data_IF_321036926296
#
_entry.id   IF_321036926296
#
_cell.length_a   1.000
_cell.length_b   1.000
_cell.length_c   1.000
_cell.angle_alpha   90.00
_cell.angle_beta   90.00
_cell.angle_gamma   90.00
#
_symmetry.space_group_name_H-M   'P 1'
#
loop_
_entity.id
_entity.type
_entity.pdbx_description
1 polymer ?
#
# COMPACT_ATOMS: atom_id res chain seq x y z
N UNK A 1 19.19 -9.64 14.94
CA UNK A 1 18.10 -8.78 14.25
C UNK A 1 16.68 -9.58 13.98
N UNK A 2 15.51 -9.25 14.57
CA UNK A 2 14.95 -9.89 14.21
C UNK A 2 14.31 -10.25 13.24
N UNK A 3 13.94 -11.59 12.60
CA UNK A 3 13.69 -12.08 11.53
C UNK A 3 12.29 -11.70 11.21
N UNK A 4 11.39 -11.56 11.51
CA UNK A 4 9.86 -10.72 11.76
C UNK A 4 9.81 -10.34 10.14
N UNK A 5 8.78 -10.10 9.54
CA UNK A 5 8.51 -9.05 8.78
C UNK A 5 7.84 -7.72 9.01
N UNK A 6 7.51 -6.85 8.69
CA UNK A 6 7.37 -5.47 8.45
C UNK A 6 5.83 -5.25 9.34
N UNK A 7 4.49 -6.32 9.30
CA UNK A 7 3.40 -6.54 9.77
C UNK A 7 3.62 -6.95 11.26
N UNK A 8 4.43 -7.93 11.69
CA UNK A 8 4.70 -9.11 12.80
C UNK A 8 5.50 -8.19 13.54
N UNK A 9 6.33 -7.08 12.84
CA UNK A 9 7.59 -6.49 13.39
C UNK A 9 6.38 -5.06 14.32
N UNK A 10 5.66 -4.45 13.29
CA UNK A 10 5.09 -3.24 14.28
C UNK A 10 3.75 -3.68 15.07
N UNK A 11 3.44 -4.60 14.75
CA UNK A 11 2.55 -5.50 15.93
C UNK A 11 3.24 -5.56 17.18
N UNK A 12 4.43 -6.49 17.18
CA UNK A 12 5.22 -6.33 18.48
C UNK A 12 5.57 -5.36 18.88
N UNK A 13 5.71 -4.19 18.39
CA UNK A 13 6.40 -3.07 18.81
C UNK A 13 5.02 -2.16 19.49
N UNK A 14 4.00 -2.32 18.88
CA UNK A 14 2.93 -2.13 19.57
C UNK A 14 2.13 -2.74 20.74
N UNK A 15 2.62 -4.05 20.70
CA UNK A 15 2.13 -4.82 21.60
C UNK A 15 3.08 -4.99 23.04
N UNK A 16 4.63 -5.21 22.48
CA UNK A 16 5.48 -5.39 23.94
C UNK A 16 6.31 -4.19 24.32
N UNK A 17 6.44 -2.86 23.43
CA UNK A 17 7.25 -1.92 23.32
C UNK A 17 6.10 -0.80 24.04
N UNK A 18 5.05 -0.05 23.11
CA UNK A 18 4.11 0.96 23.28
C UNK A 18 3.18 0.34 24.61
N UNK A 19 2.75 -0.73 24.50
CA UNK A 19 1.88 -1.28 25.83
C UNK A 19 2.50 -0.76 27.17
N UNK A 20 3.70 -1.16 27.27
CA UNK A 20 4.15 -0.56 28.51
C UNK A 20 4.23 0.73 28.92
N UNK A 21 4.20 1.90 28.14
CA UNK A 21 4.03 3.04 28.25
C UNK A 21 2.49 3.45 28.63
N UNK A 22 1.66 2.48 28.15
CA UNK A 22 -0.11 3.12 28.74
C UNK A 22 -0.16 2.82 29.88
N UNK A 23 0.44 1.76 30.72
CA UNK A 23 0.25 1.32 31.69
C UNK A 23 0.69 2.88 32.84
N UNK A 24 1.28 3.56 32.57
CA UNK A 24 1.77 5.04 33.01
C UNK A 24 0.72 5.95 32.43
N UNK A 25 0.23 6.08 31.42
CA UNK A 25 -0.86 7.03 31.44
C UNK A 25 -2.37 7.36 32.37
N UNK A 26 -1.85 8.86 32.75
CA UNK A 26 -2.60 8.59 33.63
C UNK A 26 -2.53 8.35 35.42
N UNK A 27 -1.32 7.79 35.09
CA UNK A 27 -0.59 7.70 36.75
C UNK A 27 0.36 8.76 36.98
N UNK A 28 1.56 9.06 35.98
CA UNK A 28 2.29 9.89 36.24
C UNK A 28 1.71 11.16 35.66
N UNK A 29 2.00 12.38 35.57
CA UNK A 29 1.86 13.81 34.98
C UNK A 29 2.44 14.01 33.91
N UNK A 30 2.18 13.51 33.01
CA UNK A 30 2.64 13.47 31.97
C UNK A 30 1.94 14.69 30.87
N UNK A 31 2.77 15.66 30.80
CA UNK A 31 2.14 16.63 29.24
C UNK A 31 2.12 16.30 28.19
N UNK A 32 0.94 16.88 27.51
CA UNK A 32 1.48 16.30 25.83
C UNK A 32 2.27 16.28 24.92
N UNK A 33 3.35 17.53 25.04
CA UNK A 33 4.51 17.62 24.57
C UNK A 33 5.59 16.41 25.23
N UNK A 34 5.61 15.60 25.78
CA UNK A 34 6.31 14.58 26.49
C UNK A 34 5.67 13.16 25.75
N UNK A 35 4.03 13.38 25.29
CA UNK A 35 3.93 12.01 24.22
C UNK A 35 4.80 12.30 23.05
N UNK A 36 4.32 13.79 22.62
CA UNK A 36 4.96 13.81 21.49
C UNK A 36 6.24 13.79 21.03
N UNK A 37 7.13 13.76 22.51
CA UNK A 37 8.80 13.37 22.24
C UNK A 37 9.13 12.12 22.50
N UNK A 38 8.00 10.96 23.07
CA UNK A 38 8.36 9.86 23.14
C UNK A 38 8.43 9.26 21.63
N UNK A 39 7.27 9.80 20.99
CA UNK A 39 6.77 9.25 19.57
C UNK A 39 8.05 10.28 18.57
N UNK A 40 8.60 10.81 18.89
CA UNK A 40 9.94 11.47 18.19
C UNK A 40 10.92 10.68 18.34
N UNK A 41 11.14 9.46 19.94
CA UNK A 41 12.11 8.77 19.82
C UNK A 41 12.33 7.54 19.35
N UNK A 42 10.97 6.95 19.71
CA UNK A 42 10.40 5.78 19.19
C UNK A 42 10.90 5.71 17.26
N UNK A 43 10.52 6.59 16.78
CA UNK A 43 10.77 7.13 15.15
C UNK A 43 12.12 6.90 15.17
N UNK A 44 13.14 7.81 15.52
CA UNK A 44 14.74 8.30 16.06
C UNK A 44 15.13 6.58 15.94
N UNK A 45 15.02 5.59 16.62
CA UNK A 45 14.87 4.14 17.22
C UNK A 45 14.49 3.17 15.59
N UNK A 46 13.40 3.67 14.75
CA UNK A 46 13.07 2.64 13.86
C UNK A 46 13.90 3.35 12.44
N UNK A 47 14.37 4.59 12.62
CA UNK A 47 15.13 5.49 11.71
C UNK A 47 16.94 4.77 11.74
N UNK A 48 17.20 4.60 13.21
CA UNK A 48 18.47 3.79 13.39
C UNK A 48 18.33 2.15 12.77
N UNK A 49 17.28 1.41 12.59
CA UNK A 49 16.94 0.43 12.45
C UNK A 49 16.78 0.19 10.57
N UNK A 50 16.49 1.43 9.83
CA UNK A 50 16.25 1.19 8.47
C UNK A 50 14.78 0.07 8.34
N UNK A 51 13.83 0.81 9.39
CA UNK A 51 12.61 0.23 9.68
C UNK A 51 11.22 1.21 9.29
N UNK A 52 11.93 2.89 9.58
CA UNK A 52 11.62 4.09 8.78
C UNK A 52 12.94 4.64 8.24
N UNK A 53 12.38 5.40 6.95
CA UNK A 53 13.08 6.35 6.13
C UNK A 53 12.72 7.91 6.26
N UNK A 54 14.39 8.61 6.42
CA UNK A 54 13.73 10.16 6.29
C UNK A 54 13.78 10.28 4.37
N UNK A 55 13.54 11.55 4.26
CA UNK A 55 12.49 11.97 4.72
C UNK A 55 10.93 11.67 4.47
N UNK A 56 10.82 10.20 4.73
CA UNK A 56 8.93 9.83 4.29
C UNK A 56 8.52 10.16 5.22
N UNK A 57 6.88 9.86 5.39
CA UNK A 57 6.13 10.73 5.58
C UNK A 57 5.91 10.22 7.19
N UNK A 58 5.77 10.96 8.41
CA UNK A 58 5.49 10.29 9.67
C UNK A 58 4.54 10.27 10.30
N UNK A 59 3.13 10.88 9.43
CA UNK A 59 2.05 10.85 9.55
C UNK A 59 1.16 9.28 9.09
N UNK A 60 1.44 8.89 8.36
CA UNK A 60 1.04 7.71 7.30
C UNK A 60 1.80 6.84 8.03
N UNK A 61 2.65 6.65 9.09
CA UNK A 61 2.88 5.84 10.06
C UNK A 61 2.09 5.10 10.69
N UNK A 62 1.65 6.45 11.35
CA UNK A 62 0.72 5.74 12.28
C UNK A 62 -0.78 5.24 11.81
N UNK A 63 -0.73 6.24 10.41
CA UNK A 63 -2.40 5.72 10.15
C UNK A 63 -2.52 3.87 10.03
N UNK A 64 -3.81 3.44 9.93
CA UNK A 64 -3.91 1.54 9.96
C UNK A 64 -3.52 1.26 8.76
N UNK A 65 -3.24 0.23 9.05
CA UNK A 65 -2.68 -0.63 7.44
C UNK A 65 -3.48 -0.89 6.89
N UNK A 66 -5.03 -0.87 6.94
CA UNK A 66 -6.03 -0.87 6.21
C UNK A 66 -6.30 0.00 5.04
N UNK A 67 -5.55 1.34 5.52
CA UNK A 67 -5.82 2.69 5.23
C UNK A 67 -4.64 3.44 4.57
N UNK A 68 -3.76 2.47 3.70
CA UNK A 68 -2.47 3.16 3.38
C UNK A 68 -1.41 3.07 4.26
N UNK A 69 -1.41 2.92 5.66
CA UNK A 69 -0.46 3.25 6.65
C UNK A 69 0.70 2.06 7.12
N UNK A 70 0.97 2.44 8.18
CA UNK A 70 2.21 1.41 8.57
C UNK A 70 1.57 0.71 9.98
N UNK A 71 0.44 1.33 10.66
CA UNK A 71 -0.17 0.85 12.10
C UNK A 71 0.54 1.02 13.19
N UNK A 72 2.15 1.81 13.00
CA UNK A 72 2.34 2.44 14.66
C UNK A 72 1.16 3.13 15.44
N UNK A 73 1.28 2.41 16.39
CA UNK A 73 0.68 3.15 17.53
C UNK A 73 1.30 4.53 17.83
N UNK A 74 0.31 5.67 17.79
CA UNK A 74 0.86 6.56 18.09
C UNK A 74 0.90 6.82 19.67
N UNK A 75 1.46 7.18 20.65
CA UNK A 75 1.63 7.45 21.83
C UNK A 75 1.16 9.07 22.11
N UNK A 76 1.03 9.51 21.76
CA UNK A 76 -0.01 10.58 21.60
C UNK A 76 -1.33 10.65 21.48
N UNK A 77 -1.85 9.82 20.44
CA UNK A 77 -2.78 9.44 20.19
C UNK A 77 -3.65 8.91 21.27
N UNK A 78 -3.08 7.27 21.83
CA UNK A 78 -3.25 6.53 22.44
C UNK A 78 -3.59 7.24 24.21
N UNK A 79 -2.20 8.08 24.68
CA UNK A 79 -2.61 8.79 25.56
C UNK A 79 -3.91 9.60 26.14
N UNK A 80 -4.34 10.32 24.86
CA UNK A 80 -5.33 11.09 24.61
C UNK A 80 -6.66 10.36 24.75
N UNK A 81 -6.90 8.86 24.30
CA UNK A 81 -7.73 8.05 24.31
C UNK A 81 -8.16 7.37 25.60
N UNK A 82 -7.23 7.12 26.06
CA UNK A 82 -6.57 6.42 27.74
C UNK A 82 -7.27 7.09 28.59
N UNK A 83 -6.90 8.42 28.42
CA UNK A 83 -7.41 9.74 29.34
C UNK A 83 -8.61 10.03 29.40
N UNK A 84 -9.23 9.95 28.14
CA UNK A 84 -10.86 10.29 27.94
C UNK A 84 -11.64 9.46 28.61
N UNK A 85 -11.28 7.95 27.93
CA UNK A 85 -11.76 7.00 28.76
C UNK A 85 -11.88 7.12 30.51
N UNK A 86 -10.47 7.12 30.78
CA UNK A 86 -10.38 7.35 32.21
C UNK A 86 -11.13 8.89 33.21
N UNK A 87 -11.12 9.99 32.62
CA UNK A 87 -12.25 10.79 32.76
C UNK A 87 -13.61 10.58 32.52
N UNK A 88 -14.35 9.86 31.49
CA UNK A 88 -15.43 9.64 31.28
C UNK A 88 -15.94 8.45 32.42
N UNK A 89 -15.21 7.61 32.78
CA UNK A 89 -15.18 6.46 33.95
C UNK A 89 -15.29 7.07 35.31
N UNK A 90 -14.42 8.14 35.52
CA UNK A 90 -14.59 8.89 36.53
C UNK A 90 -15.74 9.76 37.30
N UNK A 91 -16.19 10.00 36.11
CA UNK A 91 -17.16 11.77 35.79
C UNK A 91 -18.58 10.04 35.62
N UNK A 92 -18.51 9.45 35.10
CA UNK A 92 -20.13 9.14 35.41
C UNK A 92 -20.10 8.06 36.44
N UNK A 93 -19.06 7.11 37.74
CA UNK A 93 -18.98 6.69 38.73
C UNK A 93 -18.99 7.92 39.94
N UNK A 94 -19.45 9.64 39.50
CA UNK A 94 -18.91 10.94 40.56
C UNK A 94 -20.39 10.45 41.33
N UNK A 95 -21.69 9.84 41.12
CA UNK A 95 -22.18 9.75 42.31
C UNK A 95 -22.66 8.67 42.77
N UNK A 96 -21.57 7.44 42.53
CA UNK A 96 -21.99 6.09 43.11
C UNK A 96 -20.54 5.81 43.61
N UNK A 97 -19.58 6.73 43.64
CA UNK A 97 -18.39 6.37 44.28
C UNK A 97 -17.36 7.52 45.22
N UNK A 98 -17.93 7.84 46.29
CA UNK A 98 -17.07 8.70 47.06
C UNK A 98 -15.59 8.66 46.84
N UNK A 99 -14.62 7.85 46.55
CA UNK A 99 -13.68 7.49 46.00
C UNK A 99 -13.54 8.38 44.36
N UNK A 100 -13.98 7.69 43.42
CA UNK A 100 -13.97 8.43 42.61
C UNK A 100 -14.38 9.73 42.05
N UNK A 101 -15.13 10.34 43.14
CA UNK A 101 -15.41 11.76 43.25
C UNK A 101 -15.02 12.44 44.37
N UNK A 102 -13.63 11.80 45.21
CA UNK A 102 -12.46 12.70 45.32
C UNK A 102 -11.41 12.94 44.73
N UNK A 103 -11.36 11.78 43.71
CA UNK A 103 -9.69 11.24 42.72
C UNK A 103 -10.48 12.93 42.15
N UNK A 104 -11.46 13.07 41.55
CA UNK A 104 -11.64 13.64 40.14
C UNK A 104 -12.10 15.23 40.90
N UNK A 105 -12.42 15.60 42.45
CA UNK A 105 -12.11 16.99 42.76
C UNK A 105 -10.97 17.20 42.78
N UNK A 106 -9.80 16.42 43.19
CA UNK A 106 -8.54 16.93 43.00
C UNK A 106 -7.43 16.62 41.81
N UNK A 107 -8.41 16.36 40.90
CA UNK A 107 -7.79 16.39 39.34
C UNK A 107 -8.40 17.64 38.81
N UNK A 108 -9.90 18.07 39.01
CA UNK A 108 -10.31 19.41 39.00
C UNK A 108 -9.41 20.38 39.68
N UNK A 109 -9.29 20.72 41.18
CA UNK A 109 -8.79 21.35 41.64
C UNK A 109 -7.18 21.98 41.43
N UNK A 110 -6.72 20.71 41.08
CA UNK A 110 -5.22 21.16 40.75
C UNK A 110 -4.81 21.32 38.83
N UNK A 111 -6.25 21.39 38.25
CA UNK A 111 -6.07 21.81 36.34
C UNK A 111 -5.96 20.55 35.78
N UNK A 112 -5.64 19.60 36.39
CA UNK A 112 -4.08 18.63 35.70
C UNK A 112 -4.96 18.13 33.78
N UNK A 113 -3.68 17.92 32.80
CA UNK A 113 -4.50 17.57 32.32
C UNK A 113 -5.32 16.70 31.91
N UNK A 114 -5.86 15.51 32.79
CA UNK A 114 -6.34 14.55 32.90
C UNK A 114 -8.14 15.22 33.22
N UNK A 115 -8.38 16.62 33.72
CA UNK A 115 -9.60 16.78 34.35
C UNK A 115 -9.67 18.22 33.44
N UNK A 116 -8.69 18.67 32.40
CA UNK A 116 -9.36 19.39 30.81
C UNK A 116 -8.98 18.74 29.81
N UNK A 117 -8.91 17.47 29.98
CA UNK A 117 -8.79 16.50 28.79
C UNK A 117 -9.61 16.56 27.65
N UNK A 118 -11.55 17.03 27.81
CA UNK A 118 -12.52 17.30 27.08
C UNK A 118 -12.03 18.29 26.52
N UNK A 119 -11.44 19.43 27.43
CA UNK A 119 -11.72 20.48 26.48
C UNK A 119 -10.28 20.78 25.98
N UNK A 120 -9.49 20.19 25.85
CA UNK A 120 -8.07 20.17 25.45
C UNK A 120 -8.23 19.10 23.95
N UNK A 121 -8.88 18.48 24.00
CA UNK A 121 -9.41 17.55 22.49
C UNK A 121 -10.44 18.04 21.74
N UNK A 122 -11.19 19.09 22.56
CA UNK A 122 -12.20 19.91 21.49
C UNK A 122 -11.81 20.91 20.86
N UNK A 123 -10.48 21.25 21.57
CA UNK A 123 -9.79 22.70 20.90
C UNK A 123 -8.68 22.03 19.81
N UNK A 124 -8.36 21.04 19.88
CA UNK A 124 -7.22 20.48 19.37
C UNK A 124 -7.92 19.93 18.04
N UNK A 125 -9.02 19.36 18.01
CA UNK A 125 -9.66 18.66 17.31
C UNK A 125 -10.67 19.41 16.34
N UNK A 126 -10.92 20.83 16.90
CA UNK A 126 -12.33 21.48 16.17
C UNK A 126 -13.01 20.97 16.21
N UNK A 127 -13.53 19.46 17.63
CA UNK A 127 -14.50 19.09 17.79
C UNK A 127 -16.14 20.10 18.08
N UNK A 128 -17.12 19.64 17.38
CA UNK A 128 -18.58 20.25 17.75
C UNK A 128 -19.13 18.95 18.76
N UNK A 129 -19.85 19.50 20.34
CA UNK A 129 -20.65 19.24 20.46
C UNK A 129 -19.90 17.79 21.81
N UNK A 130 -20.27 16.67 21.92
CA UNK A 130 -19.78 15.67 22.98
C UNK A 130 -18.41 14.73 22.46
N UNK A 131 -17.47 14.88 23.22
CA UNK A 131 -16.00 14.57 22.75
C UNK A 131 -16.35 12.50 23.54
N UNK A 132 -16.57 11.90 21.90
CA UNK A 132 -16.90 10.66 22.70
C UNK A 132 -15.62 9.60 21.97
N UNK A 133 -15.10 8.85 22.69
CA UNK A 133 -14.09 7.66 21.78
C UNK A 133 -13.98 7.38 20.30
N UNK A 134 -14.99 7.24 20.20
CA UNK A 134 -15.46 6.90 18.57
C UNK A 134 -15.05 8.52 17.82
N UNK A 135 -15.91 9.29 18.42
CA UNK A 135 -15.45 10.95 17.27
C UNK A 135 -13.96 11.03 17.38
N UNK A 136 -13.00 11.02 18.99
CA UNK A 136 -11.64 11.32 18.50
C UNK A 136 -10.94 10.22 18.18
N UNK A 137 -11.40 9.09 17.67
CA UNK A 137 -10.53 7.92 16.76
C UNK A 137 -10.68 8.67 15.20
N UNK A 138 -12.34 9.35 14.89
CA UNK A 138 -12.21 9.40 13.55
C UNK A 138 -11.10 10.89 13.31
N UNK A 139 -11.37 11.92 14.29
CA UNK A 139 -10.52 13.03 14.21
C UNK A 139 -9.55 13.25 14.22
N UNK A 140 -8.67 12.33 15.02
CA UNK A 140 -7.32 11.84 14.69
C UNK A 140 -6.78 11.27 13.70
N UNK A 141 -7.65 10.29 12.92
CA UNK A 141 -7.53 9.77 11.89
C UNK A 141 -7.55 10.85 10.48
N UNK A 142 -8.70 11.95 10.33
CA UNK A 142 -8.68 12.64 9.74
C UNK A 142 -7.29 14.22 9.76
N UNK A 143 -7.10 14.24 11.31
CA UNK A 143 -5.94 15.27 11.41
C UNK A 143 -4.71 14.54 10.69
N UNK A 144 -4.61 13.40 10.94
CA UNK A 144 -3.24 12.90 9.79
C UNK A 144 -3.34 12.73 8.64
N UNK A 145 -4.53 12.42 8.23
CA UNK A 145 -4.89 12.50 6.49
C UNK A 145 -4.63 13.93 5.94
N UNK A 146 -4.94 15.24 6.69
CA UNK A 146 -5.17 16.14 6.06
C UNK A 146 -3.63 17.10 6.00
N UNK A 147 -2.85 16.35 7.11
CA UNK A 147 -1.12 16.55 6.88
C UNK A 147 -0.66 15.70 5.74
N UNK A 148 -1.18 14.49 5.28
CA UNK A 148 -0.24 14.32 4.43
C UNK A 148 -0.96 14.47 3.01
N UNK A 149 -1.97 15.24 2.92
CA UNK A 149 -2.23 15.77 1.89
C UNK A 149 -1.96 17.01 1.50
N UNK A 150 -1.96 17.94 2.82
CA UNK A 150 -1.16 19.38 2.58
C UNK A 150 0.54 19.02 1.57
N UNK A 151 0.97 17.64 1.76
CA UNK A 151 2.10 17.96 1.53
C UNK A 151 2.35 17.22 -0.31
N UNK A 152 3.49 18.23 -0.90
CA UNK A 152 2.68 17.92 -2.22
C UNK A 152 3.41 16.41 -2.79
N UNK A 153 4.13 15.82 -2.71
CA UNK A 153 4.90 14.13 -2.81
C UNK A 153 3.42 13.54 -1.97
N UNK A 154 3.39 13.42 -0.98
CA UNK A 154 3.04 12.70 -0.56
C UNK A 154 0.86 12.55 -0.34
N UNK A 155 0.64 13.99 -0.72
CA UNK A 155 -0.44 13.83 -1.03
C UNK A 155 -0.79 12.85 -2.52
N UNK A 156 -0.07 12.98 -3.13
CA UNK A 156 -0.43 12.15 -4.72
C UNK A 156 -1.09 11.07 -4.54
N UNK A 157 -1.10 9.95 -3.56
CA UNK A 157 -0.96 8.99 -3.21
C UNK A 157 -2.46 8.93 -3.08
N UNK A 158 -2.69 10.27 -1.53
CA UNK A 158 -3.81 10.23 -0.76
C UNK A 158 -5.09 11.21 -1.96
N UNK A 159 -4.26 11.03 -3.22
CA UNK A 159 -5.58 11.17 -4.01
C UNK A 159 -7.02 10.80 -4.86
N UNK A 160 -6.30 8.90 -4.33
CA UNK A 160 -6.47 7.72 -4.49
C UNK A 160 -7.82 8.13 -3.45
N UNK A 161 -7.94 8.32 -2.68
CA UNK A 161 -9.01 8.29 -1.92
C UNK A 161 -9.95 9.35 -1.90
N UNK A 162 -9.77 10.69 -2.78
CA UNK A 162 -10.89 11.09 -3.35
C UNK A 162 -11.31 10.67 -4.74
N UNK A 163 -11.15 9.37 -5.62
CA UNK A 163 -12.03 8.60 -6.33
C UNK A 163 -12.68 7.76 -5.94
N UNK A 164 -14.25 7.62 -6.22
CA UNK A 164 -15.10 6.69 -5.77
C UNK A 164 -14.37 5.76 -6.14
N UNK A 165 -14.55 5.20 -7.34
CA UNK A 165 -13.92 3.79 -7.90
C UNK A 165 -12.87 3.07 -7.35
N UNK A 166 -12.05 3.30 -6.50
CA UNK A 166 -10.83 3.70 -5.85
C UNK A 166 -11.22 2.74 -4.55
N UNK A 167 -10.16 1.21 -4.50
CA UNK A 167 -10.48 0.86 -3.36
C UNK A 167 -9.12 0.94 -2.39
N UNK A 168 -8.92 1.44 -1.37
CA UNK A 168 -8.15 1.87 -0.34
C UNK A 168 -7.61 0.89 0.28
N UNK A 169 -8.43 -0.24 0.86
CA UNK A 169 -8.14 -1.39 1.54
C UNK A 169 -7.58 -2.26 1.04
N UNK A 170 -8.41 -2.66 -0.48
CA UNK A 170 -7.61 -3.87 -1.73
C UNK A 170 -6.45 -3.14 -1.71
N UNK A 171 -6.10 -1.54 -2.03
CA UNK A 171 -4.75 -1.23 -2.36
C UNK A 171 -4.15 -1.32 -1.20
N UNK A 172 -4.22 -1.96 0.20
CA UNK A 172 -3.53 -1.82 1.21
C UNK A 172 -2.98 -3.10 1.94
N UNK A 173 -3.75 -4.23 0.57
CA UNK A 173 -3.36 -5.60 0.98
C UNK A 173 -1.64 -6.78 1.19
N UNK A 174 -1.08 -5.71 0.65
CA UNK A 174 0.49 -5.96 0.75
C UNK A 174 0.78 -5.82 2.23
N UNK A 175 0.23 -4.09 2.94
CA UNK A 175 -0.02 -3.79 4.06
C UNK A 175 -0.11 -4.74 5.26
N UNK A 176 -0.89 -4.80 4.86
CA UNK A 176 -2.06 -6.12 6.20
C UNK A 176 -1.50 -7.23 5.74
N UNK A 177 -1.39 -8.07 4.86
CA UNK A 177 -0.94 -9.75 4.87
C UNK A 177 0.20 -9.95 3.80
N UNK A 178 1.22 -8.72 3.64
CA UNK A 178 2.71 -8.89 3.04
C UNK A 178 3.53 -9.71 3.65
N UNK A 179 4.42 -10.51 3.08
CA UNK A 179 5.39 -11.10 4.00
C UNK A 179 6.78 -10.29 3.75
N UNK A 180 6.88 -9.14 3.69
CA UNK A 180 7.93 -8.36 3.37
C UNK A 180 8.75 -8.14 5.00
N UNK A 181 10.58 -8.17 4.88
CA UNK A 181 11.22 -7.70 5.52
C UNK A 181 10.96 -6.32 5.83
N UNK A 182 10.89 -6.03 7.49
CA UNK A 182 10.75 -4.32 7.60
C UNK A 182 11.41 -3.31 6.92
N UNK A 183 12.84 -3.54 6.73
CA UNK A 183 13.18 -3.08 5.83
C UNK A 183 12.91 -2.46 4.58
N UNK A 184 12.99 -3.58 3.97
CA UNK A 184 12.03 -3.78 2.27
C UNK A 184 10.79 -2.94 2.35
N UNK A 185 9.73 -3.29 3.30
CA UNK A 185 8.57 -2.31 3.21
C UNK A 185 8.94 -0.93 3.71
N UNK A 186 9.72 -0.56 4.10
CA UNK A 186 10.29 1.16 4.47
C UNK A 186 10.62 1.47 3.50
N UNK A 187 11.46 0.44 2.54
CA UNK A 187 11.54 1.25 1.23
C UNK A 187 10.62 1.13 0.43
N UNK A 188 9.44 0.48 0.19
CA UNK A 188 8.44 0.23 -0.70
C UNK A 188 7.51 1.38 -0.71
N UNK A 189 7.42 1.52 1.02
CA UNK A 189 6.74 2.92 1.64
C UNK A 189 7.29 4.66 1.08
N UNK A 190 8.47 4.21 1.08
CA UNK A 190 9.60 5.70 0.46
C UNK A 190 9.26 5.88 -0.93
N UNK A 191 9.14 4.67 -1.35
CA UNK A 191 9.23 5.15 -3.25
C UNK A 191 7.38 5.41 -3.33
N UNK A 192 6.02 5.25 -2.51
CA UNK A 192 4.80 5.74 -2.82
C UNK A 192 4.89 6.96 -1.73
N UNK A 193 5.77 7.38 -1.17
CA UNK A 193 5.45 8.62 -0.83
C UNK A 193 6.57 9.48 -2.06
N UNK A 194 6.94 9.33 -3.05
CA UNK A 194 7.10 9.95 -3.95
C UNK A 194 9.05 10.89 -3.74
N UNK A 195 9.25 9.89 -2.58
CA UNK A 195 10.60 10.80 -2.14
C UNK A 195 12.01 10.12 -2.10
N UNK A 196 12.25 9.44 -3.35
CA UNK A 196 13.40 8.66 -3.43
C UNK A 196 14.01 9.43 -3.81
N UNK A 197 14.27 10.65 -4.57
CA UNK A 197 15.07 11.48 -4.96
C UNK A 197 15.35 12.73 -3.71
N UNK A 198 14.31 12.66 -2.27
CA UNK A 198 15.12 13.37 -1.32
C UNK A 198 14.96 14.92 -2.14
N UNK A 199 14.13 15.43 -3.09
CA UNK A 199 14.36 16.88 -3.69
C UNK A 199 14.74 16.93 -4.46
N UNK A 200 16.13 16.29 -5.16
CA UNK A 200 17.02 16.78 -5.60
C UNK A 200 15.81 17.28 -7.36
N UNK A 201 16.21 17.58 -7.98
CA UNK A 201 15.92 19.02 -9.03
C UNK A 201 17.45 18.46 -9.72
N UNK A 202 15.93 18.00 -11.22
CA UNK A 202 16.90 17.62 -12.97
C UNK A 202 15.90 16.96 -13.38
N UNK A 203 17.01 16.94 -15.18
CA UNK A 203 15.88 16.77 -15.97
C UNK A 203 16.09 14.96 -15.91
N UNK A 204 15.29 13.93 -16.15
CA UNK A 204 15.09 12.70 -16.45
C UNK A 204 16.61 12.55 -17.49
N UNK A 205 17.37 11.83 -17.01
CA UNK A 205 18.84 11.22 -17.41
C UNK A 205 18.39 10.54 -19.09
N UNK A 206 17.19 10.00 -18.91
CA UNK A 206 16.83 9.00 -20.65
C UNK A 206 16.28 10.24 -21.68
N UNK A 207 15.13 10.89 -21.00
CA UNK A 207 14.13 11.73 -21.94
C UNK A 207 14.50 13.00 -22.39
N UNK A 208 15.71 13.43 -21.24
CA UNK A 208 15.86 14.97 -20.83
C UNK A 208 14.90 16.03 -21.14
N UNK A 209 13.75 15.41 -21.76
CA UNK A 209 12.53 16.55 -21.67
C UNK A 209 11.75 16.91 -20.43
N UNK A 210 11.79 16.41 -19.46
CA UNK A 210 10.82 16.38 -18.26
C UNK A 210 11.61 16.01 -16.97
N UNK A 211 11.15 16.73 -16.06
CA UNK A 211 11.66 16.70 -14.99
C UNK A 211 12.22 14.98 -14.10
N UNK A 212 12.93 14.62 -13.47
CA UNK A 212 13.27 13.55 -13.25
C UNK A 212 12.28 13.00 -11.69
N UNK A 213 10.63 12.56 -11.97
CA UNK A 213 10.32 12.18 -11.05
C UNK A 213 9.84 10.77 -10.81
N UNK A 214 9.12 10.22 -9.84
CA UNK A 214 9.09 8.93 -9.58
C UNK A 214 7.96 8.58 -10.71
N UNK A 215 6.82 9.19 -10.70
CA UNK A 215 5.73 9.64 -11.83
C UNK A 215 6.43 9.44 -13.01
N UNK A 216 6.77 10.21 -13.17
CA UNK A 216 8.05 10.05 -14.44
C UNK A 216 8.44 8.90 -14.95
N UNK A 217 9.36 8.25 -14.26
CA UNK A 217 10.32 7.26 -14.68
C UNK A 217 9.46 6.10 -14.03
N UNK A 218 8.15 5.91 -14.06
CA UNK A 218 7.32 4.76 -13.44
C UNK A 218 6.34 4.44 -14.31
N UNK A 219 5.91 5.52 -15.36
CA UNK A 219 5.06 5.55 -16.35
C UNK A 219 5.15 6.45 -17.49
N UNK A 220 5.49 7.59 -17.31
CA UNK A 220 5.67 8.71 -18.51
C UNK A 220 7.27 8.75 -19.54
N UNK A 221 8.43 8.05 -19.21
CA UNK A 221 9.38 7.99 -19.75
C UNK A 221 9.65 7.49 -20.79
N UNK A 222 9.37 7.87 -22.16
CA UNK A 222 9.38 7.14 -23.53
C UNK A 222 9.95 5.83 -23.52
N UNK A 223 11.14 6.18 -23.41
CA UNK A 223 12.63 5.34 -23.47
C UNK A 223 12.82 4.57 -22.47
N UNK A 224 11.77 4.19 -21.35
CA UNK A 224 12.21 3.51 -20.56
C UNK A 224 10.59 2.85 -20.20
N UNK A 225 9.85 3.41 -20.74
CA UNK A 225 8.58 2.84 -20.19
C UNK A 225 8.00 1.33 -20.92
N UNK A 226 8.52 0.82 -21.85
CA UNK A 226 8.58 -0.32 -22.67
C UNK A 226 9.43 -1.64 -21.81
N UNK A 227 10.14 -1.00 -21.60
CA UNK A 227 11.26 -1.95 -20.36
C UNK A 227 10.78 -2.20 -18.87
N UNK A 228 10.54 -1.05 -18.39
CA UNK A 228 9.84 -0.69 -17.28
C UNK A 228 8.76 -1.54 -17.02
N UNK A 229 7.66 -1.39 -17.89
CA UNK A 229 6.38 -1.79 -18.12
C UNK A 229 6.73 -3.38 -18.12
N UNK A 230 7.38 -4.23 -19.18
CA UNK A 230 7.70 -5.37 -19.15
C UNK A 230 8.24 -5.92 -17.78
N UNK A 231 8.91 -5.37 -17.05
CA UNK A 231 9.13 -6.17 -16.13
C UNK A 231 8.25 -6.16 -14.98
N UNK A 232 7.33 -5.40 -14.61
CA UNK A 232 6.23 -5.17 -13.98
C UNK A 232 5.62 -6.33 -14.48
N UNK A 233 4.65 -6.18 -15.75
CA UNK A 233 4.12 -7.19 -16.27
C UNK A 233 4.66 -8.14 -16.13
N UNK A 234 5.18 -8.69 -16.67
CA UNK A 234 5.88 -10.33 -16.77
C UNK A 234 5.85 -10.84 -15.50
N UNK A 235 6.01 -10.15 -14.16
CA UNK A 235 6.10 -10.57 -12.62
C UNK A 235 4.86 -10.90 -12.14
N UNK A 236 4.13 -10.15 -12.69
CA UNK A 236 2.24 -10.41 -12.22
C UNK A 236 2.02 -11.44 -13.10
N UNK A 237 2.16 -11.75 -14.61
CA UNK A 237 1.64 -12.52 -15.33
C UNK A 237 2.37 -14.21 -14.91
N UNK A 238 3.87 -14.10 -14.22
CA UNK A 238 4.71 -14.92 -13.58
C UNK A 238 3.68 -15.42 -12.59
N UNK A 239 3.14 -14.60 -11.62
CA UNK A 239 2.10 -15.02 -10.57
C UNK A 239 0.85 -15.90 -10.95
N UNK A 240 0.27 -15.00 -11.73
CA UNK A 240 -0.97 -15.83 -12.41
C UNK A 240 -0.64 -16.84 -12.63
N UNK A 241 0.01 -17.18 -13.72
CA UNK A 241 0.38 -18.19 -14.53
C UNK A 241 0.93 -19.45 -13.36
N UNK A 242 1.72 -19.22 -12.46
CA UNK A 242 1.81 -19.79 -11.32
C UNK A 242 0.41 -20.61 -10.70
N UNK A 243 0.08 -19.61 -10.22
CA UNK A 243 -1.62 -19.72 -9.53
C UNK A 243 -2.64 -21.13 -10.91
N UNK A 244 -2.70 -20.75 -11.55
CA UNK A 244 -3.43 -21.62 -12.66
C UNK A 244 -2.74 -22.70 -12.88
N UNK A 245 -1.49 -22.61 -12.75
CA UNK A 245 -0.90 -24.40 -13.15
C UNK A 245 -1.25 -25.58 -11.79
N UNK A 246 -1.31 -24.77 -10.86
CA UNK A 246 -1.41 -25.50 -9.28
C UNK A 246 -3.12 -25.86 -9.09
N UNK A 247 -3.93 -24.65 -10.06
CA UNK A 247 -5.03 -25.15 -9.81
C UNK A 247 -5.98 -26.39 -11.04
N UNK A 248 -4.98 -26.16 -11.65
CA UNK A 248 -5.49 -27.06 -13.32
C UNK A 248 -4.17 -28.25 -13.19
N UNK A 249 -3.26 -28.60 -11.68
CA UNK A 249 -2.51 -29.58 -11.62
C UNK A 249 -1.22 -29.90 -12.25
N UNK A 250 -0.98 -28.60 -13.04
CA UNK A 250 0.37 -29.00 -14.28
C UNK A 250 1.77 -28.93 -13.50
N UNK A 251 1.45 -28.22 -11.76
CA UNK A 251 2.88 -28.11 -11.02
C UNK A 251 2.08 -28.03 -9.38
N UNK A 252 2.83 -28.96 -8.41
CA UNK A 252 2.66 -28.93 -7.14
C UNK A 252 3.51 -27.92 -6.47
N UNK A 253 4.12 -27.38 -6.62
CA UNK A 253 5.27 -26.16 -6.17
C UNK A 253 4.50 -25.17 -6.01
N UNK A 254 4.92 -24.38 -4.44
CA UNK A 254 4.62 -22.96 -4.20
C UNK A 254 5.86 -22.12 -4.31
N UNK A 255 6.63 -22.12 -4.74
CA UNK A 255 8.08 -21.55 -5.10
C UNK A 255 8.11 -20.60 -6.61
N UNK A 256 7.82 -19.68 -6.49
CA UNK A 256 7.31 -18.56 -7.21
C UNK A 256 8.82 -18.18 -8.06
N UNK A 257 10.17 -17.85 -7.12
CA UNK A 257 11.47 -17.65 -7.38
C UNK A 257 11.96 -18.47 -8.50
N UNK A 258 11.56 -20.06 -8.79
CA UNK A 258 12.08 -20.95 -9.65
C UNK A 258 11.24 -21.37 -10.76
N UNK A 259 10.27 -20.95 -10.83
CA UNK A 259 8.92 -20.81 -11.81
C UNK A 259 9.22 -20.01 -12.65
N UNK A 260 9.78 -20.63 -13.90
CA UNK A 260 9.44 -20.22 -15.49
C UNK A 260 7.84 -20.32 -16.04
N UNK A 261 7.42 -19.46 -17.26
CA UNK A 261 6.12 -19.33 -17.36
C UNK A 261 6.41 -19.84 -18.74
N UNK A 262 5.77 -20.88 -18.94
CA UNK A 262 5.75 -21.97 -20.32
C UNK A 262 4.55 -21.58 -21.52
N UNK A 263 5.01 -21.23 -22.56
CA UNK A 263 3.89 -20.22 -23.48
C UNK A 263 2.60 -20.95 -24.07
N UNK A 264 2.71 -22.62 -23.45
CA UNK A 264 1.74 -23.32 -23.67
C UNK A 264 2.05 -24.81 -22.44
N UNK A 265 1.16 -24.88 -22.28
CA UNK A 265 0.61 -25.99 -21.53
C UNK A 265 -0.67 -26.41 -21.55
N UNK A 266 -0.53 -27.95 -21.93
CA UNK A 266 -2.14 -28.62 -21.77
C UNK A 266 -1.84 -30.39 -21.43
N UNK A 267 -3.00 -30.31 -20.53
CA UNK A 267 -3.36 -31.55 -19.92
C UNK A 267 -5.01 -32.21 -20.34
N UNK A 268 -5.06 -33.71 -19.67
CA UNK A 268 -6.57 -33.99 -20.11
C UNK A 268 -7.67 -32.83 -18.94
N UNK A 269 -7.38 -31.82 -18.51
CA UNK A 269 -8.35 -30.72 -17.36
C UNK A 269 -8.37 -30.04 -18.06
N UNK A 270 -6.94 -29.56 -18.50
CA UNK A 270 -6.84 -27.81 -19.01
C UNK A 270 -5.79 -27.68 -20.16
N UNK A 271 -6.41 -26.03 -20.90
CA UNK A 271 -5.03 -25.88 -21.75
C UNK A 271 -5.08 -24.57 -21.45
N UNK A 272 -3.62 -24.16 -21.06
CA UNK A 272 -3.12 -23.13 -20.45
C UNK A 272 -1.97 -22.43 -21.56
N UNK A 273 -2.55 -21.06 -22.13
CA UNK A 273 -1.46 -20.03 -23.01
C UNK A 273 -1.51 -18.88 -22.36
N UNK A 274 0.20 -18.53 -22.72
CA UNK A 274 0.69 -17.66 -22.24
C UNK A 274 1.10 -16.98 -23.32
N UNK A 275 0.67 -15.51 -23.50
CA UNK A 275 1.09 -14.54 -24.81
C UNK A 275 1.27 -15.35 -26.49
N UNK A 276 0.58 -16.18 -26.51
CA UNK A 276 -0.18 -17.01 -28.06
C UNK A 276 -1.12 -16.13 -28.67
N UNK A 277 -0.80 -16.44 -29.87
CA UNK A 277 -1.71 -15.51 -30.94
C UNK A 277 -3.14 -16.96 -30.63
N UNK A 278 -4.15 -16.98 -30.75
CA UNK A 278 -5.73 -17.79 -30.87
C UNK A 278 -5.98 -17.84 -32.36
N UNK A 279 -5.88 -18.84 -32.64
CA UNK A 279 -6.41 -18.74 -34.57
C UNK A 279 -7.84 -19.21 -34.43
N UNK A 280 -8.48 -18.78 -34.93
CA UNK A 280 -10.37 -18.40 -34.75
C UNK A 280 -10.32 -18.66 -36.82
N UNK A 281 -11.65 -18.94 -37.02
CA UNK A 281 -11.77 -19.08 -38.15
C UNK A 281 -12.40 -17.51 -38.78
N UNK A 282 -12.43 -16.38 -38.27
CA UNK A 282 -12.59 -15.12 -38.37
C UNK A 282 -11.35 -14.25 -38.03
N UNK A 283 -10.66 -13.49 -38.89
CA UNK A 283 -9.45 -12.80 -39.05
C UNK A 283 -9.95 -11.54 -37.72
N UNK A 284 -9.20 -12.16 -36.34
CA UNK A 284 -9.56 -11.21 -35.13
C UNK A 284 -8.08 -10.11 -35.30
N UNK A 285 -8.32 -8.54 -35.03
CA UNK A 285 -7.08 -7.89 -34.96
C UNK A 285 -6.27 -8.02 -33.04
N UNK A 286 -7.26 -8.31 -32.18
CA UNK A 286 -6.43 -8.54 -31.24
C UNK A 286 -7.11 -10.26 -30.31
N UNK A 287 -6.04 -10.77 -30.54
CA UNK A 287 -5.74 -12.44 -30.53
C UNK A 287 -5.02 -13.37 -29.75
N UNK A 288 -3.95 -12.63 -28.68
CA UNK A 288 -3.38 -12.48 -28.42
C UNK A 288 -3.27 -12.20 -26.53
N UNK A 289 -4.39 -13.09 -26.04
CA UNK A 289 -4.42 -11.82 -24.48
C UNK A 289 -3.09 -12.57 -23.75
N UNK A 290 -2.68 -12.39 -22.52
CA UNK A 290 -1.23 -12.26 -21.52
C UNK A 290 -1.57 -13.50 -21.31
N UNK A 291 -2.83 -13.99 -20.75
CA UNK A 291 -3.36 -15.55 -20.65
C UNK A 291 -4.58 -16.03 -20.74
N UNK A 292 -4.22 -17.22 -21.55
CA UNK A 292 -5.49 -17.83 -22.08
C UNK A 292 -5.69 -19.28 -21.50
N UNK A 293 -6.71 -19.42 -20.49
CA UNK A 293 -7.10 -21.06 -20.19
C UNK A 293 -8.32 -21.41 -20.51
N UNK A 294 -8.24 -22.76 -21.03
CA UNK A 294 -9.46 -23.87 -21.69
C UNK A 294 -9.81 -24.93 -20.62
N UNK A 295 -10.82 -24.23 -19.42
CA UNK A 295 -11.04 -25.50 -18.72
C UNK A 295 -12.09 -26.56 -19.42
N UNK A 296 -11.09 -27.61 -19.78
CA UNK A 296 -12.07 -28.61 -20.71
C UNK A 296 -13.19 -29.42 -19.75
N UNK A 297 -12.61 -29.60 -18.59
CA UNK A 297 -13.73 -30.34 -17.60
C UNK A 297 -15.31 -29.72 -17.44
N UNK A 298 -14.91 -27.92 -17.10
CA UNK A 298 -15.71 -27.19 -16.73
C UNK A 298 -16.41 -26.15 -18.16
N UNK A 299 -16.13 -26.68 -19.09
CA UNK A 299 -16.54 -25.88 -20.40
C UNK A 299 -16.72 -24.22 -20.31
N UNK A 300 -15.46 -24.12 -19.69
CA UNK A 300 -14.93 -22.51 -19.61
C UNK A 300 -13.85 -22.15 -19.98
N UNK A 301 -13.45 -21.03 -20.70
CA UNK A 301 -12.60 -20.38 -21.59
C UNK A 301 -12.28 -18.89 -20.48
N UNK A 302 -11.02 -18.61 -20.14
CA UNK A 302 -10.60 -17.29 -19.25
C UNK A 302 -9.40 -16.21 -20.05
N UNK A 303 -9.62 -15.59 -20.47
CA UNK A 303 -8.72 -14.69 -21.03
C UNK A 303 -8.64 -13.78 -19.91
N UNK A 304 -7.32 -13.40 -19.32
CA UNK A 304 -6.63 -12.57 -18.65
C UNK A 304 -5.95 -11.66 -19.25
N UNK A 305 -5.81 -10.08 -18.62
CA UNK A 305 -5.58 -9.11 -19.06
C UNK A 305 -4.59 -8.45 -17.94
N UNK A 306 -3.60 -8.69 -17.99
CA UNK A 306 -2.70 -7.72 -17.12
C UNK A 306 -2.47 -6.18 -17.26
N UNK A 307 -2.40 -5.14 -16.27
CA UNK A 307 -2.17 -3.95 -16.77
C UNK A 307 -1.47 -3.28 -15.36
N UNK A 308 -0.70 -2.70 -15.95
CA UNK A 308 0.66 -1.99 -14.99
C UNK A 308 1.01 -0.54 -15.11
N UNK A 309 -0.22 0.50 -13.90
CA UNK A 309 -0.36 1.92 -14.93
C UNK A 309 -0.17 2.90 -14.02
N UNK A 310 -0.40 3.85 -14.06
CA UNK A 310 -0.80 5.28 -13.54
C UNK A 310 -1.75 5.48 -12.34
N UNK A 311 -2.46 5.89 -11.56
CA UNK A 311 -3.84 6.56 -10.82
C UNK A 311 -4.43 6.96 -12.20
N UNK A 312 -3.78 8.30 -13.01
CA UNK A 312 -4.64 8.96 -13.21
C UNK A 312 -5.31 8.25 -14.90
N UNK A 313 -4.86 7.21 -14.86
CA UNK A 313 -5.55 6.24 -16.03
C UNK A 313 -5.97 4.57 -15.76
N UNK A 314 -6.41 4.31 -14.52
CA UNK A 314 -6.64 3.14 -13.39
C UNK A 314 -7.91 2.86 -14.50
N UNK A 315 -8.81 3.72 -14.14
CA UNK A 315 -10.19 3.04 -14.22
C UNK A 315 -10.70 2.64 -16.46
N UNK A 316 -9.46 3.95 -17.09
CA UNK A 316 -9.46 3.90 -18.41
C UNK A 316 -8.90 2.80 -19.03
N UNK A 317 -7.45 2.21 -18.57
CA UNK A 317 -6.71 0.52 -18.43
C UNK A 317 -7.77 -0.44 -18.48
N UNK A 318 -8.11 -0.26 -16.67
CA UNK A 318 -9.00 -1.46 -16.73
C UNK A 318 -10.55 -1.68 -17.49
N UNK A 319 -11.18 -0.76 -17.84
CA UNK A 319 -12.50 -0.63 -19.22
C UNK A 319 -11.56 -0.76 -20.42
N UNK A 320 -10.64 -0.27 -20.90
CA UNK A 320 -9.75 -0.69 -22.14
C UNK A 320 -9.39 -2.30 -22.41
N UNK A 321 -9.13 -2.86 -21.52
CA UNK A 321 -8.77 -4.02 -21.21
C UNK A 321 -9.74 -5.09 -21.00
N UNK A 322 -10.68 -5.09 -20.43
CA UNK A 322 -11.89 -5.52 -20.47
C UNK A 322 -12.55 -5.76 -21.61
N UNK A 323 -12.62 -4.72 -22.47
CA UNK A 323 -13.69 -4.86 -23.60
C UNK A 323 -12.56 -5.34 -25.25
N UNK A 324 -10.54 -5.49 -24.78
CA UNK A 324 -10.12 -5.93 -25.83
C UNK A 324 -10.33 -6.60 -26.62
N UNK A 325 -10.74 -7.82 -25.74
CA UNK A 325 -11.25 -9.48 -26.51
C UNK A 325 -12.62 -9.64 -26.37
N UNK A 326 -13.76 -9.16 -26.29
CA UNK A 326 -15.07 -9.18 -26.61
C UNK A 326 -15.12 -9.65 -27.66
N UNK A 327 -14.46 -9.34 -28.63
CA UNK A 327 -15.30 -10.47 -30.22
C UNK A 327 -14.30 -11.58 -29.78
N UNK A 328 -13.18 -12.10 -29.43
CA UNK A 328 -12.21 -13.05 -29.54
C UNK A 328 -13.21 -14.42 -28.10
N UNK A 329 -13.69 -13.41 -27.22
CA UNK A 329 -14.42 -14.36 -26.14
C UNK A 329 -15.79 -14.98 -26.37
N UNK A 330 -16.03 -13.71 -27.74
CA UNK A 330 -17.45 -14.62 -28.29
C UNK A 330 -17.12 -15.43 -29.22
N UNK A 331 -16.06 -15.53 -30.16
CA UNK A 331 -15.98 -16.15 -31.11
C UNK A 331 -15.26 -17.62 -30.39
N UNK A 332 -14.37 -17.72 -29.82
CA UNK A 332 -13.97 -18.81 -28.68
C UNK A 332 -14.95 -19.94 -28.08
N UNK A 333 -16.37 -18.48 -27.54
CA UNK A 333 -17.52 -19.30 -26.94
C UNK A 333 -18.50 -20.32 -28.01
N UNK A 334 -18.39 -20.03 -28.71
CA UNK A 334 -18.69 -20.64 -30.26
C UNK A 334 -17.84 -22.16 -30.62
N UNK A 335 -16.70 -21.79 -30.86
CA UNK A 335 -16.14 -22.98 -31.46
C UNK A 335 -15.90 -24.04 -30.13
N UNK A 336 -15.89 -23.72 -28.72
CA UNK A 336 -15.38 -24.82 -27.50
C UNK A 336 -17.04 -24.96 -26.59
N UNK A 337 -18.17 -24.41 -27.55
CA UNK A 337 -19.42 -24.34 -26.97
C UNK A 337 -19.15 -24.28 -25.36
N UNK A 338 -18.21 -23.12 -25.13
CA UNK A 338 -17.88 -22.85 -23.46
C UNK A 338 -18.26 -21.38 -22.80
N UNK A 339 -18.70 -21.28 -21.68
CA UNK A 339 -18.56 -20.01 -21.40
C UNK A 339 -17.62 -19.26 -21.33
N UNK A 340 -17.63 -18.01 -21.75
CA UNK A 340 -16.60 -17.52 -21.82
C UNK A 340 -16.15 -16.30 -20.46
N UNK A 341 -15.15 -15.89 -19.78
CA UNK A 341 -14.28 -14.70 -19.10
C UNK A 341 -13.82 -13.73 -19.27
N UNK A 342 -13.40 -12.42 -19.54
CA UNK A 342 -12.77 -11.55 -19.47
C UNK A 342 -12.13 -11.27 -17.90
N UNK A 343 -11.18 -11.27 -17.46
CA UNK A 343 -10.52 -10.53 -16.04
C UNK A 343 -9.28 -9.78 -16.29
N UNK A 344 -9.42 -8.31 -16.78
CA UNK A 344 -8.36 -7.47 -16.48
C UNK A 344 -8.03 -7.34 -14.98
N UNK A 345 -6.89 -7.89 -15.14
CA UNK A 345 -6.12 -7.49 -13.73
C UNK A 345 -5.15 -6.34 -14.18
N UNK A 346 -5.82 -4.95 -13.82
CA UNK A 346 -4.84 -3.83 -13.00
C UNK A 346 -4.47 -3.51 -12.21
N UNK A 347 -3.74 -2.73 -11.77
CA UNK A 347 -2.60 -2.20 -10.48
C UNK A 347 -2.08 -1.02 -11.34
N UNK A 348 -2.08 0.06 -10.12
CA UNK A 348 -1.32 1.18 -10.52
C UNK A 348 0.54 0.86 -10.04
N UNK A 349 1.49 0.98 -10.68
CA UNK A 349 3.10 1.04 -9.89
C UNK A 349 3.18 1.38 -8.48
N UNK A 350 2.24 2.40 -8.06
CA UNK A 350 2.58 2.20 -6.67
C UNK A 350 1.39 1.33 -5.76
N UNK A 351 0.63 0.29 -6.73
CA UNK A 351 -0.46 -0.80 -5.79
C UNK A 351 -1.83 0.01 -5.55
N UNK A 352 -2.92 1.06 -6.03
CA UNK A 352 -3.09 1.34 -6.24
C UNK A 352 -4.25 0.40 -7.25
N UNK A 353 -5.87 -0.04 -6.69
CA UNK A 353 -6.86 -0.93 -7.35
C UNK A 353 -7.86 -0.36 -7.20
N UNK A 354 -9.32 -0.72 -8.17
CA UNK A 354 -10.14 -0.27 -7.87
C UNK A 354 -10.71 -1.09 -7.51
N UNK A 355 -12.32 -0.97 -6.81
CA UNK A 355 -13.33 -1.57 -6.08
C UNK A 355 -13.62 -3.25 -7.24
N UNK A 356 -14.00 -2.75 -7.89
CA UNK A 356 -13.71 -3.63 -9.02
C UNK A 356 -12.75 -4.91 -9.16
N UNK A 357 -11.56 -4.55 -8.69
CA UNK A 357 -10.22 -5.79 -8.64
C UNK A 357 -10.55 -6.78 -7.59
N UNK A 358 -11.32 -6.39 -6.45
CA UNK A 358 -11.75 -7.57 -5.33
C UNK A 358 -12.92 -8.80 -6.33
N UNK A 359 -13.77 -8.58 -7.43
CA UNK A 359 -14.35 -9.25 -7.66
C UNK A 359 -13.02 -9.87 -8.75
N UNK A 360 -12.25 -9.43 -9.77
CA UNK A 360 -11.64 -9.75 -10.51
C UNK A 360 -10.62 -11.37 -9.84
N UNK A 361 -9.58 -10.58 -9.18
CA UNK A 361 -9.01 -11.59 -7.10
C UNK A 361 -9.99 -12.68 -7.33
N UNK A 362 -11.54 -12.64 -6.96
CA UNK A 362 -12.06 -14.09 -6.57
C UNK A 362 -12.09 -15.08 -7.55
N UNK A 363 -12.49 -14.18 -9.16
CA UNK A 363 -12.95 -15.06 -10.13
C UNK A 363 -11.10 -16.19 -10.71
N UNK A 364 -10.34 -15.31 -10.62
CA UNK A 364 -9.06 -15.88 -10.44
C UNK A 364 -9.03 -17.07 -9.52
N UNK A 365 -9.11 -16.98 -8.44
CA UNK A 365 -8.86 -17.92 -6.61
C UNK A 365 -7.70 -17.28 -6.65
N UNK A 366 -7.45 -16.15 -6.93
CA UNK A 366 -6.20 -15.29 -5.83
C UNK A 366 -6.18 -15.31 -4.37
N UNK A 367 -5.47 -15.84 -3.70
CA UNK A 367 -5.87 -15.83 -2.31
C UNK A 367 -5.22 -14.41 -1.37
N UNK A 368 -5.68 -13.51 -0.87
CA UNK A 368 -4.78 -12.70 -0.13
C UNK A 368 -3.18 -12.15 0.00
N UNK A 369 -2.95 -13.72 0.26
CA UNK A 369 -1.74 -13.51 0.60
C UNK A 369 -0.38 -13.43 -1.01
N UNK A 370 -1.51 -13.66 -1.96
CA UNK A 370 -0.64 -13.98 -3.34
C UNK A 370 -0.97 -12.75 -3.77
N UNK A 371 -2.04 -11.89 -3.25
CA UNK A 371 -2.45 -10.58 -3.54
C UNK A 371 -1.44 -9.85 -3.22
N UNK A 372 -1.32 -9.88 -2.05
CA UNK A 372 -0.02 -8.79 -0.86
C UNK A 372 1.17 -9.20 -1.81
N UNK A 373 1.39 -10.11 -2.15
CA UNK A 373 2.97 -10.33 -3.07
C UNK A 373 3.19 -10.13 -4.34
N UNK A 374 2.02 -10.24 -4.90
CA UNK A 374 2.03 -9.49 -6.35
C UNK A 374 2.18 -7.75 -6.43
N UNK A 375 1.38 -7.08 -5.59
CA UNK A 375 1.56 -5.83 -4.79
C UNK A 375 2.52 -5.22 -4.37
N UNK A 376 3.67 -6.63 -3.66
CA UNK A 376 5.00 -6.15 -3.12
C UNK A 376 5.92 -6.24 -4.08
N UNK A 377 6.04 -7.58 -5.51
CA UNK A 377 6.55 -7.03 -6.60
C UNK A 377 6.59 -6.00 -7.12
N UNK A 378 4.88 -5.73 -7.46
CA UNK A 378 4.63 -4.36 -8.83
C UNK A 378 5.72 -2.97 -8.06
N UNK A 379 5.98 -2.69 -6.27
CA UNK A 379 6.44 -1.81 -5.79
C UNK A 379 8.22 -2.09 -5.68
N UNK A 380 8.32 -3.30 -6.02
CA UNK A 380 9.43 -3.66 -5.94
C UNK A 380 10.20 -3.82 -7.00
N UNK A 381 9.91 -3.86 -8.53
CA UNK A 381 10.32 -4.15 -9.54
C UNK A 381 10.35 -2.43 -10.19
N UNK A 382 9.30 -1.65 -9.63
CA UNK A 382 9.35 0.09 -9.83
C UNK A 382 10.77 0.75 -9.14
N UNK A 383 10.87 -0.19 -7.94
CA UNK A 383 11.72 0.26 -7.26
C UNK A 383 12.97 0.40 -8.06
N UNK A 384 12.88 -0.68 -8.10
CA UNK A 384 14.74 -1.44 -8.74
C UNK A 384 14.98 -0.59 -10.44
N UNK A 385 14.00 -0.20 -11.10
CA UNK A 385 14.05 0.34 -12.49
C UNK A 385 14.25 2.16 -11.83
N UNK A 386 13.59 2.12 -10.77
CA UNK A 386 13.87 4.00 -10.41
C UNK A 386 15.02 4.33 -9.68
N UNK A 387 15.52 2.96 -8.86
CA UNK A 387 16.64 3.09 -8.59
C UNK A 387 18.26 2.83 -8.66
N UNK A 388 17.98 2.15 -10.09
CA UNK A 388 19.36 2.28 -10.99
C UNK A 388 19.56 3.32 -11.80
N UNK A 389 18.69 4.17 -11.76
CA UNK A 389 18.60 5.45 -12.01
C UNK A 389 19.11 6.70 -11.14
N UNK A 390 19.20 6.60 -10.10
CA UNK A 390 19.89 6.95 -8.75
C UNK A 390 21.12 6.53 -8.74
N UNK A 391 22.04 5.39 -9.05
CA UNK A 391 22.98 5.09 -8.79
C UNK A 391 23.67 5.59 -10.54
N UNK A 392 23.18 5.42 -11.38
CA UNK A 392 23.41 6.30 -12.59
C UNK A 392 24.00 7.65 -12.94
N UNK A 393 23.40 8.40 -11.83
CA UNK A 393 23.05 10.09 -11.58
C UNK A 393 24.91 10.21 -10.63
N UNK A 394 25.16 9.38 -9.65
CA UNK A 394 26.37 9.55 -9.19
C UNK A 394 27.75 9.46 -10.11
N UNK A 395 27.75 8.58 -10.98
CA UNK A 395 28.83 8.33 -11.78
C UNK A 395 29.08 9.72 -13.03
N UNK A 396 28.12 10.48 -13.00
CA UNK A 396 28.13 11.71 -13.90
C UNK A 396 28.80 13.09 -12.67
N UNK A 397 28.55 13.15 -11.86
CA UNK A 397 28.24 14.15 -10.92
C UNK A 397 29.97 14.12 -10.12
N UNK A 398 30.66 12.81 -10.14
CA UNK A 398 32.07 12.97 -9.31
C UNK A 398 32.92 13.33 -10.46
N UNK A 399 32.93 13.50 -11.54
CA UNK A 399 34.15 13.55 -13.17
C UNK A 399 33.84 15.06 -12.89
N UNK A 400 33.78 16.16 -11.72
CA UNK A 400 34.01 17.36 -12.19
C UNK A 400 34.19 18.16 -11.12
N UNK A 401 35.47 18.04 -10.25
CA UNK A 401 35.79 18.85 -9.04
C UNK A 401 35.59 20.63 -8.59
N UNK A 402 34.96 20.79 -7.46
CA UNK A 402 35.42 22.09 -6.86
C UNK A 402 35.79 21.69 -5.51
N UNK A 403 37.09 22.64 -5.49
CA UNK A 403 37.88 22.43 -4.38
C UNK A 403 36.81 23.58 -3.42
N UNK A 404 37.02 23.48 -2.25
CA UNK A 404 36.48 23.92 -1.02
C UNK A 404 37.52 25.26 -0.91
N UNK A 405 36.88 26.37 -1.27
CA UNK A 405 37.80 27.33 -0.68
C UNK A 405 36.77 28.42 0.25
N UNK A 406 36.70 28.77 1.28
CA UNK A 406 36.97 29.57 2.01
C UNK A 406 36.19 30.89 1.42
N UNK A 407 34.54 31.39 2.19
CA UNK A 407 34.97 32.26 2.87
C UNK A 407 33.25 32.14 3.81
#
# INVERSE_FOLDING_TARGET
MTKLNGVNMIRAINEHAISVINYHVGLLKLEPEEYKKLDFEIRQVLIKHHIHLQPACKERLYLPRSEMGRGLACVEHRSESMLLNMYNSLSAARNSSLRRAAILKVEEDNKSHLSQIVGYLGTKYELAGIVTPKVLIVAQFEILNNEIKKRTNHGKLFKARDHELVSIRDSSTWLMKGNNQARSEATYYFLQDRNIFCGQEGQCPHCRSHRKTVDHLATKCDRMLGFDYMRRHNEVVRCIHLLLCKKYGFKKTNKIRSHSVQEVMSNDNAEIRVDRRISTDIKINHNKPDIFVLDKKNKEILIVEVGITNQDLLTIVENEKLRKYDILANELGLIYKSKTKIIPYVMTWDGVVTTYHKRYIKELGIQPSLEAYIQSVVLKKTLESISLERRRGHDQSDARGKRWSDK
#
